data_IF_366146087509
#
_entry.id   IF_366146087509
#
_cell.length_a   1.000
_cell.length_b   1.000
_cell.length_c   1.000
_cell.angle_alpha   90.00
_cell.angle_beta   90.00
_cell.angle_gamma   90.00
#
_symmetry.space_group_name_H-M   'P 1'
#
loop_
_entity.id
_entity.type
_entity.pdbx_description
1 polymer ?
#
# COMPACT_ATOMS: atom_id res chain seq x y z
N UNK A 1 -26.01 -1.10 -15.75
CA UNK A 1 -26.36 -0.59 -14.44
C UNK A 1 -25.39 0.02 -13.54
N UNK A 2 -26.44 1.41 -13.56
CA UNK A 2 -25.99 2.12 -11.88
C UNK A 2 -25.28 1.17 -10.94
N UNK A 3 -23.74 1.14 -10.74
CA UNK A 3 -23.31 0.52 -9.52
C UNK A 3 -23.74 1.10 -8.26
N UNK A 4 -24.50 0.79 -7.38
CA UNK A 4 -25.41 1.83 -6.32
C UNK A 4 -24.13 1.48 -5.32
N UNK A 5 -23.18 0.63 -4.83
CA UNK A 5 -22.79 0.50 -4.36
C UNK A 5 -21.52 1.68 -4.06
N UNK A 6 -21.91 1.94 -2.43
CA UNK A 6 -20.98 3.33 -2.21
C UNK A 6 -19.61 3.21 -1.51
N UNK A 7 -18.41 2.92 -1.33
CA UNK A 7 -16.92 2.67 -0.65
C UNK A 7 -16.61 3.83 -0.50
N UNK A 8 -15.97 3.80 0.90
CA UNK A 8 -14.99 4.75 1.54
C UNK A 8 -13.49 4.23 1.76
N UNK A 9 -12.89 5.15 0.96
CA UNK A 9 -11.54 4.85 0.73
C UNK A 9 -10.79 6.15 1.24
N UNK A 10 -10.11 5.71 2.74
CA UNK A 10 -9.35 6.39 3.72
C UNK A 10 -7.91 6.67 3.21
N UNK A 11 -7.56 7.82 3.25
CA UNK A 11 -5.91 8.06 2.65
C UNK A 11 -5.83 8.07 0.91
N UNK A 12 -7.05 8.21 0.64
CA UNK A 12 -7.68 8.20 -0.97
C UNK A 12 -6.91 9.35 -1.80
N UNK A 13 -6.01 10.48 -1.23
CA UNK A 13 -4.98 11.31 -2.40
C UNK A 13 -3.86 11.00 -1.98
N UNK A 14 -3.20 9.98 -0.91
CA UNK A 14 -1.93 8.87 -1.51
C UNK A 14 -2.02 8.17 -2.60
N UNK A 15 -0.62 7.71 -2.13
CA UNK A 15 0.03 6.57 -3.66
C UNK A 15 -1.27 5.70 -3.48
N UNK A 16 -1.52 4.58 -2.85
CA UNK A 16 -2.72 3.49 -2.98
C UNK A 16 -3.92 3.91 -3.03
N UNK A 17 -4.34 4.92 -2.28
CA UNK A 17 -5.79 5.81 -2.05
C UNK A 17 -6.00 5.86 -3.47
N UNK A 18 -5.25 6.63 -4.23
CA UNK A 18 -5.39 7.49 -5.53
C UNK A 18 -5.38 6.88 -6.65
N UNK A 19 -4.77 5.47 -6.45
CA UNK A 19 -4.98 4.18 -7.33
C UNK A 19 -6.63 3.36 -7.42
N UNK A 20 -6.44 3.16 -6.00
CA UNK A 20 -7.61 2.59 -5.69
C UNK A 20 -9.25 3.48 -6.29
N UNK A 21 -9.08 4.91 -5.72
CA UNK A 21 -10.20 5.85 -6.41
C UNK A 21 -10.55 6.03 -7.65
N UNK A 22 -9.50 6.43 -8.31
CA UNK A 22 -9.43 6.05 -9.90
C UNK A 22 -9.96 4.45 -9.90
N UNK A 23 -9.62 3.22 -9.49
CA UNK A 23 -10.24 2.39 -9.96
C UNK A 23 -11.66 1.86 -10.31
N UNK A 24 -12.02 2.03 -8.76
CA UNK A 24 -13.64 1.95 -8.54
C UNK A 24 -14.46 3.11 -8.96
N UNK A 25 -13.93 4.18 -9.46
CA UNK A 25 -14.74 5.04 -10.08
C UNK A 25 -14.93 4.62 -11.81
N UNK A 26 -13.58 3.89 -12.24
CA UNK A 26 -13.76 3.66 -13.61
C UNK A 26 -14.58 2.43 -14.06
N UNK A 27 -14.85 1.59 -11.96
CA UNK A 27 -16.07 0.16 -12.57
C UNK A 27 -17.01 1.12 -12.01
N UNK A 28 -17.46 2.52 -12.16
CA UNK A 28 -18.99 3.25 -11.78
C UNK A 28 -19.03 2.99 -10.33
N UNK A 29 -18.44 2.67 -9.18
CA UNK A 29 -19.02 2.72 -8.31
C UNK A 29 -19.21 4.03 -7.69
N UNK A 30 -19.43 4.37 -6.32
CA UNK A 30 -19.05 5.83 -5.92
C UNK A 30 -18.42 5.58 -4.75
N UNK A 31 -17.55 6.77 -4.98
CA UNK A 31 -16.51 6.59 -4.00
C UNK A 31 -16.32 8.17 -3.24
N UNK A 32 -16.19 7.35 -1.90
CA UNK A 32 -15.91 8.77 -1.14
C UNK A 32 -14.54 8.76 -0.58
N UNK A 33 -13.86 9.88 -0.63
CA UNK A 33 -12.15 9.98 0.05
C UNK A 33 -11.98 10.55 1.08
N UNK A 34 -11.85 10.19 2.01
CA UNK A 34 -11.46 10.93 3.30
C UNK A 34 -9.80 11.41 3.21
N UNK A 35 -9.32 12.39 3.57
CA UNK A 35 -7.87 12.91 3.15
C UNK A 35 -7.76 14.21 4.04
N UNK A 36 -6.44 14.10 5.04
CA UNK A 36 -6.06 15.10 5.49
C UNK A 36 -4.90 15.85 4.81
N UNK A 37 -4.64 15.43 3.91
CA UNK A 37 -3.14 15.47 2.71
C UNK A 37 -2.08 16.06 3.74
N UNK A 38 -1.41 15.48 4.57
CA UNK A 38 -0.34 15.28 5.92
C UNK A 38 0.90 14.74 4.87
N UNK A 39 0.80 13.88 4.02
CA UNK A 39 1.52 12.81 2.83
C UNK A 39 0.65 12.85 1.36
N UNK A 40 -0.57 12.77 1.43
CA UNK A 40 -1.29 12.62 0.19
C UNK A 40 -1.07 14.06 -0.91
N UNK A 41 -1.36 13.71 -1.62
CA UNK A 41 -1.46 15.09 -2.73
C UNK A 41 -2.54 15.43 -3.45
N UNK A 42 -3.04 16.36 -3.41
CA UNK A 42 -4.31 16.99 -4.49
C UNK A 42 -3.84 16.87 -6.14
N UNK A 43 -2.89 16.58 -6.20
CA UNK A 43 -2.72 16.81 -7.68
C UNK A 43 -2.90 15.00 -8.11
N UNK A 44 -2.91 14.28 -7.31
CA UNK A 44 -3.43 12.45 -7.46
C UNK A 44 -4.86 12.19 -7.83
N UNK A 45 -6.06 13.43 -7.09
CA UNK A 45 -6.89 13.61 -7.35
C UNK A 45 -7.62 14.17 -8.94
N UNK A 46 -6.85 14.96 -9.01
CA UNK A 46 -7.17 15.97 -10.76
C UNK A 46 -7.71 15.54 -11.52
N UNK A 47 -7.22 13.66 -11.63
CA UNK A 47 -7.67 13.03 -13.29
C UNK A 47 -9.41 12.74 -13.02
N UNK A 48 -9.88 13.00 -11.95
CA UNK A 48 -11.73 12.41 -10.98
C UNK A 48 -12.00 13.26 -10.14
N UNK A 49 -11.56 14.32 -10.02
CA UNK A 49 -11.94 15.59 -8.94
C UNK A 49 -13.70 15.70 -9.76
N UNK A 50 -13.46 15.74 -10.88
CA UNK A 50 -15.00 16.53 -11.55
C UNK A 50 -15.79 14.85 -11.86
N UNK A 51 -15.80 13.94 -11.39
CA UNK A 51 -16.55 13.14 -11.54
C UNK A 51 -17.74 13.00 -10.48
N UNK A 52 -19.04 12.77 -11.13
CA UNK A 52 -19.96 12.79 -10.44
C UNK A 52 -20.19 11.57 -9.35
N UNK A 53 -19.23 10.51 -9.62
CA UNK A 53 -19.55 9.63 -8.29
C UNK A 53 -18.20 9.29 -7.53
N UNK A 54 -17.70 10.76 -7.34
CA UNK A 54 -16.91 11.07 -6.34
C UNK A 54 -16.64 12.25 -5.09
N UNK A 55 -16.82 11.76 -4.22
CA UNK A 55 -17.04 13.07 -3.01
C UNK A 55 -15.47 12.97 -2.19
N UNK A 56 -14.97 14.17 -1.97
CA UNK A 56 -14.02 14.07 -1.42
C UNK A 56 -14.24 14.91 -0.04
N UNK A 57 -13.69 14.25 1.29
CA UNK A 57 -14.07 14.92 2.27
C UNK A 57 -12.40 15.24 3.10
N UNK A 58 -12.53 16.39 3.09
CA UNK A 58 -11.02 16.95 3.79
C UNK A 58 -11.59 16.70 5.48
N UNK A 59 -10.73 15.82 5.75
CA UNK A 59 -10.76 15.61 7.43
C UNK A 59 -9.59 14.60 7.42
N UNK A 60 -9.64 14.45 9.04
CA UNK A 60 -8.23 13.44 9.81
C UNK A 60 -8.52 12.39 10.51
N UNK A 61 -8.26 11.34 10.27
CA UNK A 61 -9.04 9.58 10.91
C UNK A 61 -9.12 9.97 12.18
N UNK A 62 -8.51 10.84 12.78
CA UNK A 62 -7.72 11.11 14.72
C UNK A 62 -8.91 12.00 15.35
N UNK A 63 -9.90 12.50 14.34
CA UNK A 63 -11.22 13.21 14.55
C UNK A 63 -12.56 11.99 14.17
N UNK A 64 -12.78 11.56 15.20
CA UNK A 64 -13.85 10.86 15.31
C UNK A 64 -15.37 11.37 13.95
N UNK A 65 -15.25 12.64 14.53
CA UNK A 65 -16.58 13.18 13.76
C UNK A 65 -16.36 13.32 11.78
N UNK A 66 -15.14 13.67 11.76
CA UNK A 66 -14.93 13.22 10.58
C UNK A 66 -15.13 11.72 10.37
N UNK A 67 -14.70 10.91 10.74
CA UNK A 67 -14.79 9.51 10.81
C UNK A 67 -16.28 9.32 10.49
N UNK A 68 -17.40 9.70 11.14
CA UNK A 68 -18.86 9.68 11.41
C UNK A 68 -19.38 9.96 9.89
N UNK A 69 -18.87 11.28 9.54
CA UNK A 69 -18.87 12.13 7.98
C UNK A 69 -19.14 10.76 6.88
N UNK A 70 -17.68 10.71 7.12
CA UNK A 70 -16.92 9.71 5.80
C UNK A 70 -18.15 8.50 5.65
N UNK A 71 -17.83 7.75 6.67
CA UNK A 71 -18.96 6.82 6.72
C UNK A 71 -20.47 6.43 6.50
N UNK A 72 -20.83 7.97 6.05
CA UNK A 72 -22.31 7.69 5.73
C UNK A 72 -22.96 7.27 4.33
N UNK A 73 -23.95 5.82 4.70
CA UNK A 73 -24.53 5.53 3.63
C UNK A 73 -23.32 4.73 2.93
N UNK A 74 -22.07 4.24 3.63
CA UNK A 74 -21.02 3.51 2.92
C UNK A 74 -21.44 1.81 3.13
N UNK A 75 -21.04 0.96 1.57
CA UNK A 75 -21.14 0.06 1.98
C UNK A 75 -19.84 -1.00 2.50
N UNK A 76 -18.74 -0.12 1.42
CA UNK A 76 -17.30 -0.81 2.20
C UNK A 76 -16.30 -0.05 2.06
N UNK A 77 -15.59 -0.11 3.47
CA UNK A 77 -14.14 1.00 3.65
C UNK A 77 -12.89 -0.11 2.86
N UNK A 78 -12.10 0.90 2.45
CA UNK A 78 -11.02 0.57 1.98
C UNK A 78 -10.24 1.48 2.80
N UNK A 79 -9.84 0.86 3.53
CA UNK A 79 -8.87 2.21 4.86
C UNK A 79 -7.36 1.97 4.61
N UNK A 80 -6.91 3.14 3.81
CA UNK A 80 -5.29 3.43 3.53
C UNK A 80 -4.78 4.10 4.33
N UNK A 81 -5.53 5.15 4.56
CA UNK A 81 -4.62 5.85 6.04
C UNK A 81 -3.92 5.29 6.86
N UNK A 82 -2.71 5.91 6.58
CA UNK A 82 -1.75 6.16 7.48
C UNK A 82 -0.56 6.79 7.64
N UNK A 83 0.71 6.74 8.43
CA UNK A 83 2.03 7.44 8.29
C UNK A 83 2.62 6.16 8.31
N UNK A 84 3.26 5.57 7.05
CA UNK A 84 3.82 4.93 6.31
C UNK A 84 5.29 5.41 6.37
N UNK A 85 6.17 4.51 6.94
CA UNK A 85 7.65 4.35 7.08
C UNK A 85 8.25 4.03 8.51
N UNK A 86 9.02 2.95 8.68
CA UNK A 86 9.75 2.70 9.85
C UNK A 86 10.65 3.71 10.48
N UNK A 87 11.68 4.74 9.22
CA UNK A 87 12.15 5.49 10.09
C UNK A 87 11.35 7.01 10.58
N UNK A 88 10.69 7.36 9.93
CA UNK A 88 9.30 8.49 10.75
C UNK A 88 8.83 7.33 11.82
N UNK A 89 8.12 6.38 11.95
CA UNK A 89 7.72 5.92 13.30
C UNK A 89 9.25 6.02 14.27
N UNK A 90 10.64 5.81 14.10
CA UNK A 90 11.68 6.01 14.87
C UNK A 90 11.44 7.30 15.29
N UNK A 91 11.35 8.17 14.51
CA UNK A 91 11.66 9.86 14.49
C UNK A 91 10.76 10.46 15.45
N UNK A 92 9.28 9.66 14.69
CA UNK A 92 8.17 10.26 15.73
C UNK A 92 6.89 9.78 15.83
N UNK A 93 7.44 8.79 17.15
CA UNK A 93 6.25 7.23 17.81
C UNK A 93 4.79 7.90 17.94
N UNK A 94 5.12 8.98 18.58
CA UNK A 94 3.74 9.42 19.02
C UNK A 94 2.83 9.62 17.84
N UNK A 95 3.00 10.43 17.34
CA UNK A 95 1.88 11.16 15.64
C UNK A 95 2.09 9.74 15.07
N UNK A 96 2.49 8.62 15.10
CA UNK A 96 2.64 7.94 13.97
C UNK A 96 1.91 6.68 14.73
N UNK A 97 1.64 6.59 16.10
CA UNK A 97 0.56 5.42 16.98
C UNK A 97 -0.51 6.43 16.79
N UNK A 98 -0.60 7.86 16.93
CA UNK A 98 -2.14 8.37 17.20
C UNK A 98 -2.90 8.45 15.88
N UNK A 99 -1.87 8.39 14.98
CA UNK A 99 -2.80 8.17 13.33
C UNK A 99 -2.83 6.74 12.91
N UNK A 100 -2.28 5.84 13.40
CA UNK A 100 -1.72 4.18 12.87
C UNK A 100 -2.74 3.82 13.68
N UNK A 101 -2.80 4.29 15.07
CA UNK A 101 -3.64 3.58 16.08
C UNK A 101 -5.26 3.96 16.49
N UNK A 102 -5.06 4.89 16.87
CA UNK A 102 -6.51 5.87 17.69
C UNK A 102 -6.89 6.18 16.52
N UNK A 103 -6.50 6.48 14.73
CA UNK A 103 -6.82 6.93 13.79
C UNK A 103 -7.51 5.50 13.40
N UNK A 104 -7.07 4.38 13.19
CA UNK A 104 -8.24 3.67 13.31
C UNK A 104 -9.22 2.90 13.53
N UNK A 105 -9.15 2.74 14.97
CA UNK A 105 -9.70 2.31 15.81
C UNK A 105 -11.15 3.68 15.24
N UNK A 106 -10.99 4.61 15.40
CA UNK A 106 -11.75 5.96 14.95
C UNK A 106 -12.57 5.29 13.77
N UNK A 107 -11.95 4.75 12.81
CA UNK A 107 -12.33 4.32 11.76
C UNK A 107 -13.45 3.08 11.61
N UNK A 108 -12.98 2.27 12.38
CA UNK A 108 -13.63 0.52 12.93
C UNK A 108 -15.04 1.31 13.73
N UNK A 109 -14.74 2.36 15.01
CA UNK A 109 -15.90 2.33 15.93
C UNK A 109 -17.06 2.42 14.83
N UNK A 110 -16.81 3.96 13.68
CA UNK A 110 -17.56 4.88 12.75
C UNK A 110 -18.24 3.62 11.98
N UNK A 111 -17.40 2.61 11.54
CA UNK A 111 -17.64 1.46 10.09
C UNK A 111 -18.66 0.43 10.96
N UNK A 112 -18.25 0.72 12.26
CA UNK A 112 -19.62 -0.29 13.14
C UNK A 112 -20.73 0.24 13.45
N UNK A 113 -20.80 1.33 13.53
CA UNK A 113 -22.29 1.86 14.06
C UNK A 113 -22.86 2.71 12.97
N UNK A 114 -21.83 2.77 11.94
CA UNK A 114 -22.69 2.90 10.68
C UNK A 114 -22.92 1.61 9.82
N UNK A 115 -22.99 0.69 10.48
CA UNK A 115 -23.10 -0.96 9.91
C UNK A 115 -22.63 -0.91 8.16
N UNK A 116 -21.26 -0.37 8.29
CA UNK A 116 -20.53 -0.91 6.86
C UNK A 116 -20.56 -2.56 6.65
N UNK A 117 -20.96 -3.09 5.55
CA UNK A 117 -20.69 -4.43 5.31
C UNK A 117 -19.17 -5.09 5.87
N UNK A 118 -18.29 -4.31 4.98
CA UNK A 118 -16.97 -5.32 5.10
C UNK A 118 -15.71 -3.55 5.22
N UNK A 119 -14.85 -4.10 6.43
CA UNK A 119 -13.92 -2.86 6.55
C UNK A 119 -12.42 -3.51 6.05
N UNK A 120 -12.03 -3.57 5.06
CA UNK A 120 -10.74 -4.02 4.54
C UNK A 120 -9.82 -2.65 4.64
N UNK A 121 -8.45 -3.26 5.29
CA UNK A 121 -7.48 -2.21 5.59
C UNK A 121 -6.16 -2.88 5.47
N UNK A 122 -5.10 -1.78 4.87
CA UNK A 122 -3.62 -2.06 4.90
C UNK A 122 -3.01 -2.29 6.17
N UNK A 123 -3.21 -3.26 6.51
CA UNK A 123 -2.06 -4.46 7.09
C UNK A 123 -0.26 -3.83 6.51
N UNK A 124 0.68 -4.87 7.00
CA UNK A 124 1.96 -4.34 6.40
C UNK A 124 2.28 -5.17 6.52
N UNK A 125 3.90 -6.25 5.97
CA UNK A 125 4.90 -6.95 6.10
C UNK A 125 5.36 -6.63 7.19
N UNK A 126 5.70 -5.22 7.59
CA UNK A 126 6.45 -5.31 8.79
C UNK A 126 6.14 -5.97 10.37
N UNK A 127 4.58 -6.39 10.50
CA UNK A 127 4.63 -7.44 11.34
C UNK A 127 5.09 -9.12 11.39
N UNK A 128 5.75 -9.16 10.27
CA UNK A 128 6.45 -10.45 10.36
C UNK A 128 8.01 -10.37 11.33
N UNK A 129 8.05 -8.74 11.51
CA UNK A 129 9.60 -8.43 12.05
C UNK A 129 10.63 -9.09 12.10
N UNK A 130 11.50 -9.89 13.16
CA UNK A 130 12.43 -10.31 13.34
C UNK A 130 11.99 -12.71 12.79
N UNK A 131 11.05 -12.39 12.43
CA UNK A 131 10.93 -14.05 11.65
C UNK A 131 11.54 -14.39 10.96
N UNK A 132 12.37 -15.25 10.84
CA UNK A 132 13.19 -15.88 9.97
C UNK A 132 12.96 -16.40 8.86
N UNK A 133 11.43 -17.27 8.72
CA UNK A 133 10.85 -18.25 7.88
C UNK A 133 10.74 -17.82 6.49
N UNK A 134 11.18 -18.57 5.36
CA UNK A 134 10.63 -18.10 4.00
C UNK A 134 9.98 -19.30 3.27
N UNK A 135 9.02 -19.15 2.63
CA UNK A 135 8.35 -18.06 2.86
C UNK A 135 7.82 -17.08 3.74
N UNK A 136 7.80 -16.23 3.81
CA UNK A 136 6.28 -15.49 4.93
C UNK A 136 5.32 -16.16 4.68
N UNK A 137 4.45 -16.88 5.84
CA UNK A 137 2.91 -17.26 5.93
C UNK A 137 2.44 -16.36 6.80
N UNK A 138 1.36 -16.02 6.63
CA UNK A 138 0.59 -15.04 7.39
C UNK A 138 -0.03 -15.18 9.04
N UNK A 139 0.52 -17.03 9.27
CA UNK A 139 0.13 -17.55 10.78
C UNK A 139 1.66 -17.51 11.08
N UNK A 140 2.17 -17.37 10.79
CA UNK A 140 3.58 -17.03 11.55
C UNK A 140 4.69 -15.56 11.18
N UNK A 141 4.07 -15.39 12.21
CA UNK A 141 4.65 -13.87 12.84
C UNK A 141 6.15 -13.82 13.73
N UNK A 142 7.12 -12.72 13.48
CA UNK A 142 7.83 -12.57 14.34
C UNK A 142 7.56 -11.36 15.67
N UNK A 143 8.48 -11.10 16.46
CA UNK A 143 8.56 -9.69 16.91
C UNK A 143 8.83 -8.15 16.33
N UNK A 144 7.38 -7.60 16.06
CA UNK A 144 7.68 -6.33 15.39
C UNK A 144 8.94 -5.37 15.87
N UNK A 145 9.58 -4.85 14.82
CA UNK A 145 10.85 -4.04 15.13
C UNK A 145 11.14 -2.72 14.46
N UNK A 146 9.85 -2.01 14.91
CA UNK A 146 9.87 -0.77 15.00
C UNK A 146 8.40 -0.06 15.47
N UNK A 147 8.00 1.11 15.48
CA UNK A 147 7.07 1.61 15.99
C UNK A 147 5.95 1.65 15.33
N UNK A 148 6.43 1.29 13.63
CA UNK A 148 5.50 1.66 12.52
C UNK A 148 5.18 0.10 12.41
N UNK A 149 5.85 -0.64 12.92
CA UNK A 149 5.75 -2.93 12.69
C UNK A 149 4.63 -2.37 13.57
N UNK A 150 4.35 -1.58 15.14
CA UNK A 150 3.66 -2.30 16.14
C UNK A 150 2.10 -1.72 15.84
N UNK A 151 2.29 -0.73 15.13
CA UNK A 151 0.95 0.37 15.05
C UNK A 151 0.36 -0.88 14.19
N UNK A 152 0.88 -1.60 12.95
CA UNK A 152 0.31 -2.38 12.25
C UNK A 152 -0.23 -3.66 12.98
N UNK A 153 0.27 -4.38 13.48
CA UNK A 153 0.61 -5.21 14.32
C UNK A 153 -1.22 -5.15 15.11
N UNK A 154 -0.93 -3.92 16.03
CA UNK A 154 -2.15 -3.69 16.75
C UNK A 154 -3.24 -3.78 16.00
N UNK A 155 -3.48 -2.37 14.96
CA UNK A 155 -4.83 -2.82 13.83
C UNK A 155 -5.23 -4.38 13.48
N UNK A 156 -4.22 -4.97 13.17
CA UNK A 156 -4.58 -6.59 13.23
C UNK A 156 -5.91 -7.07 14.27
N UNK A 157 -4.70 -7.09 15.60
CA UNK A 157 -5.32 -7.17 16.97
C UNK A 157 -6.59 -6.64 17.34
N UNK A 158 -6.79 -5.27 17.01
CA UNK A 158 -8.23 -4.20 17.11
C UNK A 158 -9.39 -4.90 16.00
N UNK A 159 -9.12 -5.55 14.71
CA UNK A 159 -9.93 -5.40 13.52
C UNK A 159 -10.56 -7.24 14.16
N UNK A 160 -9.75 -8.04 14.48
CA UNK A 160 -9.55 -9.16 15.04
C UNK A 160 -10.88 -9.26 15.98
N UNK A 161 -10.62 -8.36 16.90
CA UNK A 161 -11.61 -8.13 18.05
C UNK A 161 -12.87 -7.75 17.62
N UNK A 162 -12.78 -6.46 17.19
CA UNK A 162 -13.89 -5.96 16.54
C UNK A 162 -14.90 -7.02 15.35
N UNK A 163 -14.65 -7.40 14.66
CA UNK A 163 -15.26 -8.84 14.27
C UNK A 163 -15.72 -9.65 15.28
N UNK A 164 -15.01 -10.58 16.24
CA UNK A 164 -15.82 -11.13 17.17
C UNK A 164 -16.40 -10.34 17.98
N UNK A 165 -16.65 -9.34 18.26
CA UNK A 165 -17.05 -8.61 19.21
C UNK A 165 -18.61 -8.12 18.95
N UNK A 166 -18.46 -7.20 17.91
CA UNK A 166 -19.01 -6.66 17.00
C UNK A 166 -19.83 -7.09 15.89
N UNK A 167 -19.57 -8.13 15.10
CA UNK A 167 -19.94 -8.75 14.24
C UNK A 167 -19.53 -8.04 12.74
N UNK A 168 -18.35 -6.92 12.50
CA UNK A 168 -17.80 -6.38 11.56
C UNK A 168 -16.83 -6.88 10.37
N UNK A 169 -17.28 -7.29 9.40
CA UNK A 169 -16.57 -7.93 8.88
C UNK A 169 -15.27 -7.66 8.36
N UNK A 170 -13.71 -8.00 8.97
CA UNK A 170 -13.00 -7.59 8.50
C UNK A 170 -12.30 -7.97 7.01
N UNK A 171 -11.02 -7.65 6.83
CA UNK A 171 -9.95 -8.18 5.83
C UNK A 171 -9.11 -7.40 5.93
N UNK A 172 -8.13 -7.71 6.71
CA UNK A 172 -6.12 -7.08 6.32
C UNK A 172 -5.40 -7.69 5.14
N UNK A 173 -4.62 -6.68 4.75
CA UNK A 173 -3.82 -6.70 3.38
C UNK A 173 -2.18 -6.45 3.66
N UNK A 174 -1.21 -7.58 4.14
CA UNK A 174 -0.34 -7.37 4.09
C UNK A 174 0.54 -6.79 3.46
N UNK A 175 0.40 -5.49 2.55
CA UNK A 175 1.50 -5.06 1.76
C UNK A 175 2.60 -5.22 1.48
N UNK A 176 3.46 -5.77 0.38
CA UNK A 176 4.62 -5.86 0.28
C UNK A 176 5.33 -5.10 -0.72
N UNK A 177 6.21 -4.22 -0.28
CA UNK A 177 6.89 -3.15 -1.01
C UNK A 177 6.26 -2.99 -2.42
N UNK A 178 5.39 -2.23 -1.95
CA UNK A 178 4.24 -2.00 -3.45
C UNK A 178 5.06 -0.43 -3.80
N UNK A 179 4.95 -1.10 -5.48
CA UNK A 179 5.32 0.32 -6.28
C UNK A 179 4.41 0.82 -7.51
N UNK A 180 4.36 1.31 -7.73
CA UNK A 180 3.85 1.97 -8.92
C UNK A 180 3.66 3.64 -9.70
N UNK A 181 2.46 3.78 -10.28
CA UNK A 181 2.11 5.17 -10.41
C UNK A 181 1.26 6.04 -9.62
N UNK A 182 1.79 7.13 -9.34
CA UNK A 182 1.32 8.28 -8.84
C UNK A 182 2.33 7.85 -6.66
N UNK A 183 3.58 7.27 -6.85
CA UNK A 183 4.34 7.20 -5.92
C UNK A 183 5.05 7.77 -5.67
N UNK A 184 5.47 8.57 -4.80
CA UNK A 184 6.27 9.91 -4.57
C UNK A 184 7.63 9.80 -4.14
N UNK A 185 8.67 10.07 -5.44
CA UNK A 185 10.14 9.99 -5.45
C UNK A 185 10.40 10.86 -4.33
N UNK A 186 10.33 11.95 -3.63
CA UNK A 186 10.45 13.16 -3.27
C UNK A 186 10.08 13.56 -1.62
N UNK A 187 9.84 12.15 -1.28
CA UNK A 187 9.71 12.02 0.13
C UNK A 187 10.42 11.71 1.13
N UNK A 188 10.84 12.40 2.45
CA UNK A 188 11.84 12.12 3.13
C UNK A 188 12.26 10.51 3.51
N UNK A 189 11.24 9.68 3.07
CA UNK A 189 11.16 8.18 3.26
C UNK A 189 11.25 7.59 1.94
N UNK A 190 11.31 8.70 0.99
CA UNK A 190 11.25 7.59 -0.62
C UNK A 190 11.56 6.59 -0.60
N UNK A 191 10.39 5.61 -1.47
CA UNK A 191 10.68 4.23 -1.79
C UNK A 191 12.18 3.85 -2.89
N UNK A 192 12.77 2.61 -2.90
CA UNK A 192 13.79 2.88 -3.32
C UNK A 192 13.83 2.91 -5.02
N UNK A 193 12.30 2.75 -5.54
CA UNK A 193 12.22 2.47 -6.90
C UNK A 193 11.90 4.06 -7.75
N UNK A 194 10.65 4.17 -7.09
CA UNK A 194 10.37 6.31 -7.49
C UNK A 194 12.23 6.71 -6.93
N UNK A 195 12.67 6.55 -6.05
CA UNK A 195 13.85 6.92 -6.18
C UNK A 195 14.94 7.06 -6.88
N UNK A 196 15.37 5.40 -7.62
CA UNK A 196 15.74 5.74 -8.29
C UNK A 196 15.82 5.83 -9.92
N UNK A 197 14.53 5.90 -10.31
CA UNK A 197 14.02 6.26 -11.21
C UNK A 197 13.85 8.20 -11.42
N UNK A 198 14.14 8.95 -10.26
CA UNK A 198 14.46 10.11 -10.41
C UNK A 198 16.02 10.41 -10.39
N UNK A 199 16.31 9.85 -9.69
CA UNK A 199 18.12 9.62 -10.02
C UNK A 199 18.76 9.76 -11.50
N UNK A 200 17.99 8.35 -11.83
CA UNK A 200 18.47 8.22 -13.11
C UNK A 200 17.99 9.04 -14.33
N UNK A 201 16.54 9.63 -14.00
CA UNK A 201 15.91 10.68 -14.99
C UNK A 201 16.65 12.12 -15.01
N UNK A 202 17.38 12.42 -13.93
CA UNK A 202 18.28 13.46 -13.35
C UNK A 202 19.85 13.19 -13.54
N UNK A 203 20.59 12.17 -14.43
CA UNK A 203 21.35 12.02 -14.80
C UNK A 203 22.46 11.20 -13.50
N UNK A 204 21.77 11.21 -12.20
CA UNK A 204 22.61 11.00 -10.91
C UNK A 204 22.67 9.55 -10.57
N UNK A 205 24.35 9.01 -10.39
CA UNK A 205 24.38 7.86 -10.31
C UNK A 205 23.13 7.41 -8.55
N UNK A 206 22.88 6.54 -8.92
CA UNK A 206 22.15 5.93 -7.58
C UNK A 206 23.29 5.27 -6.68
N UNK A 207 23.07 5.18 -5.39
CA UNK A 207 23.53 4.68 -4.22
C UNK A 207 22.43 3.15 -3.27
N UNK A 208 23.10 2.42 -4.07
CA UNK A 208 22.87 0.87 -3.59
C UNK A 208 23.55 1.11 -1.79
N UNK A 209 22.71 0.03 -1.12
CA UNK A 209 23.17 -0.34 0.14
C UNK A 209 23.53 -1.83 -0.14
N UNK A 210 24.99 -1.63 0.70
CA UNK A 210 25.56 -3.01 0.53
C UNK A 210 26.07 -3.58 -0.90
N UNK A 211 26.22 -4.31 -1.13
CA UNK A 211 26.29 -5.23 -2.59
C UNK A 211 25.55 -5.26 -3.57
N UNK A 212 24.20 -4.76 -2.91
CA UNK A 212 22.72 -5.18 -4.09
C UNK A 212 22.23 -6.54 -4.25
N UNK A 213 23.02 -7.26 -3.64
CA UNK A 213 22.07 -8.96 -3.67
C UNK A 213 20.95 -9.35 -2.28
N UNK A 214 20.60 -7.99 -1.34
CA UNK A 214 19.52 -8.28 -0.93
C UNK A 214 18.31 -8.01 -1.56
N UNK A 215 17.21 -8.81 -1.66
CA UNK A 215 16.07 -9.04 -2.55
C UNK A 215 15.00 -8.95 -2.05
N UNK A 216 13.97 -8.58 -2.35
CA UNK A 216 12.67 -7.81 -2.06
C UNK A 216 11.29 -8.57 -3.00
N UNK A 217 10.43 -9.01 -2.73
CA UNK A 217 9.16 -8.81 -3.52
C UNK A 217 8.39 -8.16 -3.06
N UNK A 218 8.50 -7.67 -5.11
CA UNK A 218 7.83 -6.05 -5.07
C UNK A 218 6.77 -6.24 -5.75
N UNK A 219 5.23 -5.74 -5.61
CA UNK A 219 4.14 -5.88 -5.81
C UNK A 219 3.75 -4.03 -6.62
N UNK A 220 2.80 -4.63 -7.95
CA UNK A 220 2.79 -3.55 -8.61
C UNK A 220 1.66 -3.06 -8.31
N UNK A 221 0.85 -2.09 -8.15
CA UNK A 221 0.02 -1.71 -7.82
C UNK A 221 -1.38 -1.86 -8.13
N UNK A 222 -1.41 -2.49 -9.38
CA UNK A 222 -2.59 -2.81 -10.27
C UNK A 222 -2.75 -4.17 -9.76
N UNK A 223 -1.62 -5.49 -8.89
CA UNK A 223 -1.69 -6.50 -8.05
C UNK A 223 -2.46 -6.30 -6.70
N UNK A 224 -2.20 -4.90 -5.91
CA UNK A 224 -2.75 -4.11 -4.74
C UNK A 224 -3.95 -3.84 -5.39
N UNK A 225 -4.39 -3.11 -6.23
CA UNK A 225 -5.99 -3.19 -6.49
C UNK A 225 -6.71 -4.29 -7.00
N UNK A 226 -6.46 -5.30 -7.54
CA UNK A 226 -6.79 -6.36 -7.62
C UNK A 226 -7.29 -7.31 -6.21
N UNK A 227 -6.10 -7.37 -5.18
CA UNK A 227 -6.21 -7.58 -3.54
C UNK A 227 -7.31 -7.11 -2.68
N UNK A 228 -7.78 -5.44 -3.00
CA UNK A 228 -8.92 -5.05 -2.55
C UNK A 228 -10.00 -4.94 -3.28
N UNK A 229 -9.85 -5.35 -4.74
CA UNK A 229 -11.35 -5.75 -4.91
C UNK A 229 -11.41 -6.94 -4.87
N UNK A 230 -11.01 -7.96 -4.58
CA UNK A 230 -11.19 -9.83 -4.27
C UNK A 230 -11.59 -9.49 -2.65
N UNK A 231 -10.96 -8.65 -1.81
CA UNK A 231 -11.39 -8.93 -0.29
C UNK A 231 -12.58 -7.79 -0.36
N UNK A 232 -13.10 -6.80 -1.06
CA UNK A 232 -14.45 -6.20 -1.27
C UNK A 232 -15.43 -6.99 -1.39
N UNK A 233 -15.24 -7.99 -2.93
CA UNK A 233 -16.46 -8.78 -3.15
C UNK A 233 -16.78 -9.96 -3.00
N UNK A 234 -15.61 -10.84 -2.00
CA UNK A 234 -15.78 -12.08 -1.51
C UNK A 234 -16.91 -12.52 -1.11
N UNK A 235 -17.41 -13.64 -1.48
CA UNK A 235 -18.56 -14.16 -0.93
C UNK A 235 -18.45 -15.49 0.24
N UNK A 236 -17.04 -15.95 0.03
CA UNK A 236 -16.62 -16.64 0.51
C UNK A 236 -16.71 -16.50 2.13
N UNK A 237 -17.22 -17.00 3.50
CA UNK A 237 -17.43 -16.76 4.32
C UNK A 237 -15.98 -16.76 5.05
N UNK A 238 -15.43 -18.32 4.78
CA UNK A 238 -13.45 -18.73 5.27
C UNK A 238 -12.75 -17.48 4.95
N UNK A 239 -13.12 -17.17 3.78
CA UNK A 239 -12.24 -15.64 3.48
C UNK A 239 -12.07 -14.48 4.39
N UNK A 240 -13.08 -14.06 5.30
CA UNK A 240 -13.34 -12.77 5.90
C UNK A 240 -12.86 -13.04 7.33
N UNK A 241 -12.64 -11.76 8.22
CA UNK A 241 -12.20 -11.65 9.48
C UNK A 241 -10.15 -12.68 9.66
N UNK A 242 -9.74 -11.97 8.88
CA UNK A 242 -8.66 -12.52 8.60
C UNK A 242 -7.28 -12.02 7.68
N UNK A 243 -6.18 -12.30 7.70
CA UNK A 243 -5.52 -11.60 6.89
C UNK A 243 -4.33 -11.90 6.13
N UNK A 244 -4.19 -11.40 5.16
CA UNK A 244 -3.64 -11.91 3.44
C UNK A 244 -2.41 -11.05 3.22
N UNK A 245 -1.32 -12.14 2.74
CA UNK A 245 -0.47 -11.41 1.75
C UNK A 245 -0.88 -10.82 0.63
N UNK A 246 -0.48 -9.83 0.27
CA UNK A 246 -0.51 -8.67 -1.01
C UNK A 246 0.95 -8.92 -1.28
N UNK A 247 1.26 -9.82 -2.28
CA UNK A 247 2.63 -9.94 -2.58
C UNK A 247 2.22 -10.28 -4.49
N UNK A 248 3.31 -10.34 -4.82
CA UNK A 248 3.72 -11.01 -6.38
C UNK A 248 4.17 -12.69 -6.30
N UNK A 249 4.54 -12.88 -4.73
CA UNK A 249 5.25 -14.27 -4.74
C UNK A 249 6.37 -14.37 -5.57
N UNK A 250 7.39 -13.71 -5.75
CA UNK A 250 8.58 -14.07 -6.34
C UNK A 250 9.63 -12.75 -6.21
N UNK A 251 10.55 -12.85 -5.82
CA UNK A 251 11.72 -12.07 -5.62
C UNK A 251 12.82 -11.25 -6.30
N UNK A 252 13.28 -10.20 -6.42
CA UNK A 252 14.22 -9.37 -6.91
C UNK A 252 15.06 -8.63 -6.33
N UNK A 253 16.12 -8.60 -7.17
CA UNK A 253 17.82 -8.32 -6.10
C UNK A 253 17.82 -6.56 -6.49
N UNK A 254 17.94 -5.72 -5.50
CA UNK A 254 19.12 -4.57 -6.26
C UNK A 254 19.49 -4.49 -7.73
N UNK A 255 20.51 -5.64 -7.25
CA UNK A 255 21.12 -5.32 -8.97
C UNK A 255 20.08 -5.68 -10.07
N UNK A 256 19.54 -6.96 -10.17
CA UNK A 256 18.19 -6.86 -11.10
C UNK A 256 17.55 -5.95 -11.29
N UNK A 257 16.80 -5.38 -9.94
CA UNK A 257 16.15 -4.14 -10.24
C UNK A 257 16.63 -2.51 -10.95
N UNK A 258 18.31 -2.40 -10.62
CA UNK A 258 18.75 -1.49 -11.53
C UNK A 258 18.83 -1.57 -13.01
N UNK A 259 19.09 -3.36 -13.23
CA UNK A 259 19.33 -3.66 -14.62
C UNK A 259 18.24 -3.57 -15.72
N UNK A 260 16.58 -3.57 -14.87
CA UNK A 260 15.67 -3.54 -15.50
C UNK A 260 15.11 -2.14 -15.90
N UNK A 261 15.66 -1.08 -14.69
CA UNK A 261 15.65 -0.08 -14.60
C UNK A 261 16.16 1.30 -16.06
N UNK A 262 17.67 0.62 -15.65
CA UNK A 262 18.18 1.19 -16.97
C UNK A 262 17.77 0.59 -18.14
N UNK A 263 17.63 -0.50 -17.98
CA UNK A 263 16.97 -1.00 -19.77
C UNK A 263 15.80 -0.43 -19.65
N UNK A 264 14.45 -0.31 -18.91
CA UNK A 264 13.55 0.54 -19.57
C UNK A 264 13.43 2.23 -19.40
N UNK A 265 14.45 2.39 -18.83
CA UNK A 265 14.55 4.18 -18.77
C UNK A 265 15.11 4.63 -20.16
N UNK A 266 16.67 3.32 -20.61
CA UNK A 266 17.38 4.31 -21.59
C UNK A 266 15.97 3.75 -23.07
N UNK A 267 14.62 3.48 -23.01
CA UNK A 267 13.54 3.39 -24.45
C UNK A 267 13.24 4.86 -24.19
N UNK A 268 13.69 5.66 -23.34
CA UNK A 268 13.47 7.04 -23.59
C UNK A 268 14.58 8.25 -23.75
N UNK A 269 15.46 7.72 -23.20
CA UNK A 269 16.84 8.22 -22.78
C UNK A 269 18.30 7.21 -22.72
N UNK A 270 18.52 7.35 -24.39
CA UNK A 270 19.65 6.02 -23.85
C UNK A 270 20.74 6.50 -23.62
N UNK A 271 21.44 7.58 -23.28
CA UNK A 271 22.36 7.70 -21.98
C UNK A 271 22.05 7.36 -20.64
N UNK A 272 21.18 7.66 -20.36
CA UNK A 272 20.52 6.00 -18.83
C UNK A 272 21.53 5.06 -18.78
N UNK A 273 21.68 4.48 -20.04
CA UNK A 273 22.47 2.99 -19.75
C UNK A 273 23.97 3.28 -19.45
N UNK A 274 24.14 4.24 -19.80
CA UNK A 274 25.67 4.42 -19.13
C UNK A 274 26.17 4.86 -17.91
N UNK A 275 24.79 5.21 -17.00
CA UNK A 275 25.26 5.76 -16.05
C UNK A 275 25.30 4.85 -14.79
N UNK A 276 26.73 4.92 -14.05
CA UNK A 276 27.20 3.83 -13.01
C UNK A 276 26.56 4.16 -11.76
N UNK A 277 26.74 3.10 -10.75
CA UNK A 277 25.83 3.00 -9.61
C UNK A 277 26.91 2.57 -8.94
N UNK A 278 26.78 3.23 -7.54
CA UNK A 278 27.67 3.45 -6.22
C UNK A 278 27.15 2.31 -5.56
N UNK A 279 27.98 1.28 -4.36
CA UNK A 279 27.69 1.01 -3.51
C UNK A 279 28.48 1.35 -2.55
N UNK A 280 27.26 1.46 -1.11
CA UNK A 280 27.17 2.21 0.26
C UNK A 280 27.06 1.04 1.12
N UNK A 281 26.98 1.24 2.62
CA UNK A 281 27.29 -0.06 3.62
C UNK A 281 26.42 -0.40 3.46
N UNK A 282 26.09 -1.45 4.22
CA UNK A 282 24.51 -1.99 4.81
C UNK A 282 23.91 -1.45 5.26
N UNK A 283 22.39 -1.12 5.39
CA UNK A 283 21.81 -0.43 5.63
C UNK A 283 21.61 -0.88 7.20
N UNK A 284 21.64 -0.26 8.59
CA UNK A 284 21.27 -0.94 9.88
C UNK A 284 19.69 -1.52 9.71
N UNK A 285 19.44 -2.83 10.23
CA UNK A 285 17.90 -3.18 10.10
C UNK A 285 17.30 -3.28 9.23
N UNK A 286 18.25 -3.67 7.62
CA UNK A 286 17.49 -4.27 6.33
C UNK A 286 17.71 -5.89 7.01
N UNK A 287 16.28 -6.12 6.11
CA UNK A 287 16.38 -7.86 5.88
C UNK A 287 16.62 -8.06 4.99
N UNK A 288 17.99 -9.01 4.66
CA UNK A 288 18.50 -9.78 3.72
C UNK A 288 17.44 -10.06 2.34
N UNK A 289 16.62 -10.78 2.83
CA UNK A 289 15.35 -11.61 1.90
C UNK A 289 14.00 -11.58 2.51
N UNK A 290 13.32 -11.31 1.44
CA UNK A 290 11.53 -11.07 1.75
C UNK A 290 11.47 -12.42 0.21
N UNK A 291 10.50 -13.44 0.72
CA UNK A 291 9.96 -13.67 -0.49
C UNK A 291 8.70 -14.01 0.43
N UNK A 292 7.07 -14.13 -0.34
CA UNK A 292 5.99 -13.83 0.31
C UNK A 292 5.64 -15.00 -0.18
N UNK A 293 4.29 -15.94 0.24
CA UNK A 293 3.36 -16.88 0.12
C UNK A 293 1.79 -16.19 0.10
N UNK A 294 1.57 -16.39 -1.52
CA UNK A 294 0.54 -15.80 -1.50
C UNK A 294 -0.83 -16.44 -1.75
N UNK A 295 -0.55 -18.22 -1.20
CA UNK A 295 -1.02 -19.68 -1.17
C UNK A 295 -3.14 -19.19 -1.08
N UNK A 296 -2.75 -18.95 0.63
CA UNK A 296 -3.95 -18.72 1.47
C UNK A 296 -4.72 -17.76 0.32
N UNK A 297 -4.25 -16.85 0.40
CA UNK A 297 -4.44 -15.36 -0.54
C UNK A 297 -5.44 -16.09 -2.39
N UNK A 298 -4.96 -16.54 -2.78
CA UNK A 298 -4.94 -17.64 -4.22
C UNK A 298 -6.11 -18.81 -3.59
N UNK A 299 -6.66 -19.43 -2.47
CA UNK A 299 -7.24 -20.17 -2.21
C UNK A 299 -8.48 -19.63 -2.21
N UNK A 300 -8.52 -18.65 -0.91
CA UNK A 300 -9.15 -18.12 -0.03
C UNK A 300 -10.21 -17.46 -1.11
N UNK A 301 -9.24 -16.05 -1.81
CA UNK A 301 -9.67 -15.36 -2.49
C UNK A 301 -10.09 -15.19 -4.25
N UNK A 302 -8.99 -16.38 -4.55
CA UNK A 302 -9.27 -16.42 -5.87
C UNK A 302 -8.11 -15.60 -6.32
N UNK A 303 -6.62 -15.24 -5.85
CA UNK A 303 -6.00 -14.02 -5.78
C UNK A 303 -4.78 -14.70 -6.97
N UNK A 304 -4.45 -14.31 -8.18
CA UNK A 304 -3.58 -14.73 -9.00
C UNK A 304 -3.04 -13.21 -9.82
N UNK A 305 -1.88 -12.69 -9.05
CA UNK A 305 -0.86 -11.40 -9.68
C UNK A 305 -0.58 -11.18 -11.01
N UNK A 306 -1.66 -10.54 -11.47
CA UNK A 306 -1.25 -10.32 -12.99
C UNK A 306 0.03 -9.59 -13.85
N UNK A 307 1.02 -8.79 -12.75
CA UNK A 307 1.62 -8.11 -13.06
C UNK A 307 2.98 -8.81 -12.38
N UNK A 308 3.86 -9.28 -13.17
CA UNK A 308 5.42 -9.71 -12.82
C UNK A 308 6.26 -8.16 -12.51
N UNK A 309 7.28 -8.15 -11.55
CA UNK A 309 8.42 -7.08 -11.33
C UNK A 309 8.90 -6.43 -12.58
N UNK A 310 8.88 -7.29 -13.24
CA UNK A 310 9.31 -6.92 -14.79
C UNK A 310 8.03 -5.95 -15.78
N UNK A 311 7.05 -6.88 -15.57
CA UNK A 311 5.50 -6.34 -16.42
C UNK A 311 5.01 -4.80 -15.55
N UNK A 312 5.14 -4.58 -14.33
CA UNK A 312 4.78 -3.85 -13.45
C UNK A 312 6.07 -2.31 -13.84
N UNK A 313 7.25 -2.66 -13.70
CA UNK A 313 8.15 -1.77 -13.69
C UNK A 313 8.23 -1.21 -14.94
N UNK A 314 7.79 -2.12 -15.95
CA UNK A 314 7.72 -1.22 -17.51
C UNK A 314 6.82 -0.46 -17.21
N UNK A 315 5.25 -0.92 -16.86
CA UNK A 315 4.38 0.11 -16.73
C UNK A 315 4.56 1.67 -16.11
N UNK A 316 5.06 1.63 -14.56
CA UNK A 316 5.69 2.21 -13.64
C UNK A 316 6.54 3.49 -14.10
N UNK A 317 7.54 2.96 -14.96
CA UNK A 317 8.64 3.54 -15.63
C UNK A 317 7.84 4.82 -16.66
N UNK A 318 6.96 4.34 -17.28
CA UNK A 318 6.34 4.99 -18.56
C UNK A 318 5.43 6.12 -17.72
N UNK A 319 5.03 5.86 -16.98
CA UNK A 319 4.00 6.72 -16.07
C UNK A 319 5.23 7.73 -15.47
N UNK A 320 6.38 7.18 -14.85
CA UNK A 320 7.50 7.88 -14.12
C UNK A 320 7.59 9.08 -15.21
N UNK A 321 8.24 8.69 -16.24
CA UNK A 321 9.01 9.69 -17.64
C UNK A 321 7.60 10.68 -17.72
N UNK A 322 6.54 10.48 -17.40
CA UNK A 322 5.76 10.87 -18.15
C UNK A 322 5.52 12.84 -17.59
N UNK A 323 5.32 11.73 -15.96
CA UNK A 323 4.72 12.77 -14.37
C UNK A 323 5.71 13.11 -13.85
N UNK A 324 6.83 12.90 -13.95
CA UNK A 324 7.94 13.38 -12.95
C UNK A 324 8.94 14.23 -13.66
N UNK A 325 8.73 14.81 -14.61
CA UNK A 325 9.43 15.71 -15.37
C UNK A 325 9.16 16.95 -14.96
#
# INVERSE_FOLDING_TARGET
MTNNIKILITGGAGFIGSNLCEYFLSKKYKVVCLDNFSTGHKHNLIAFSNNENFKLIEGDIRNLSDCEEAVQGVDYVLHQAALGSVPRSINDPITTNDVNISGFLNMLVASRDAKVKRFIYAASSSTYGDSESLPKIEEKIGRPLSPYAITKYVNELYAEIFSKTYGLETIGLRYFNVFGRKQDPNGAYAAVIPKFVMQFMEHKSPVVNGDGNFSRDFTYIDNVIQMNELAMTTINTEAINTVYNTAYGDRTTLNDLIKYLKEYLSEFDASIANISVTYGPNRAGDIPHSLDSIEKAGKLLGYEPKFSMQSGLKEAVKWYWKNLK
#
